data_IF_859772113504
#
_entry.id   IF_859772113504
#
_cell.length_a   1.000
_cell.length_b   1.000
_cell.length_c   1.000
_cell.angle_alpha   90.00
_cell.angle_beta   90.00
_cell.angle_gamma   90.00
#
_symmetry.space_group_name_H-M   'P 1'
#
loop_
_entity.id
_entity.type
_entity.pdbx_description
1 polymer ?
#
# COMPACT_ATOMS: atom_id res chain seq x y z
N UNK A 1 1.77 -46.87 -0.89
CA UNK A 1 2.42 -46.26 -2.32
C UNK A 1 2.76 -44.58 -2.01
N UNK A 2 3.68 -44.44 -1.59
CA UNK A 2 5.20 -43.78 -1.10
C UNK A 2 4.57 -42.35 -2.26
N UNK A 3 4.00 -41.50 -1.64
CA UNK A 3 3.88 -39.92 -2.25
C UNK A 3 5.51 -39.26 -2.63
N UNK A 4 5.65 -39.63 -3.52
CA UNK A 4 7.57 -38.84 -3.95
C UNK A 4 6.40 -37.56 -3.13
N UNK A 5 7.00 -36.73 -2.16
CA UNK A 5 7.54 -35.07 -2.28
C UNK A 5 8.65 -34.72 -3.15
N UNK A 6 7.82 -34.24 -4.32
CA UNK A 6 8.95 -33.94 -5.26
C UNK A 6 9.39 -32.35 -4.26
N UNK A 7 11.02 -31.73 -4.66
CA UNK A 7 11.47 -31.04 -3.71
C UNK A 7 10.34 -30.08 -4.56
N UNK A 8 9.96 -29.09 -3.38
CA UNK A 8 9.84 -28.16 -3.74
C UNK A 8 10.82 -26.78 -4.36
N UNK A 9 10.88 -26.60 -5.05
CA UNK A 9 11.81 -25.66 -5.76
C UNK A 9 11.58 -24.02 -5.19
N UNK A 10 12.89 -23.34 -4.61
CA UNK A 10 12.42 -22.17 -3.85
C UNK A 10 11.89 -21.17 -5.11
N UNK A 11 11.21 -20.34 -5.00
CA UNK A 11 10.70 -19.05 -5.98
C UNK A 11 11.41 -18.12 -5.61
N UNK A 12 12.62 -18.21 -4.59
CA UNK A 12 13.30 -17.23 -4.54
C UNK A 12 14.62 -17.32 -5.18
N UNK A 13 15.18 -16.32 -6.45
CA UNK A 13 15.99 -16.15 -6.73
C UNK A 13 17.48 -15.24 -6.59
N UNK A 14 16.39 -14.32 -5.36
CA UNK A 14 17.43 -13.16 -5.22
C UNK A 14 17.73 -13.07 -3.67
N UNK A 15 17.00 -13.62 -2.95
CA UNK A 15 17.47 -13.73 -1.36
C UNK A 15 16.63 -15.18 -0.67
N UNK A 16 16.54 -15.03 0.40
CA UNK A 16 15.86 -15.70 0.96
C UNK A 16 14.13 -15.02 2.03
N UNK A 17 13.70 -16.01 2.00
CA UNK A 17 12.23 -15.53 2.89
C UNK A 17 12.43 -15.06 4.27
N UNK A 18 13.67 -15.22 4.84
CA UNK A 18 14.18 -14.68 6.05
C UNK A 18 14.35 -13.07 5.93
N UNK A 19 15.03 -12.97 4.75
CA UNK A 19 15.55 -11.69 4.28
C UNK A 19 14.37 -10.24 3.68
N UNK A 20 13.31 -11.45 3.14
CA UNK A 20 12.58 -10.62 2.61
C UNK A 20 11.65 -10.30 3.41
N UNK A 21 11.21 -10.88 4.54
CA UNK A 21 10.56 -10.71 5.88
C UNK A 21 11.30 -9.72 6.44
N UNK A 22 12.66 -9.12 6.68
CA UNK A 22 13.04 -8.47 7.43
C UNK A 22 13.35 -6.83 6.89
N UNK A 23 13.14 -7.33 5.04
CA UNK A 23 12.66 -6.25 4.32
C UNK A 23 11.22 -5.35 4.74
N UNK A 24 10.46 -6.20 4.67
CA UNK A 24 9.03 -5.94 4.98
C UNK A 24 9.01 -5.26 6.35
N UNK A 25 9.45 -6.19 7.35
CA UNK A 25 9.75 -5.17 8.96
C UNK A 25 9.76 -3.94 9.07
N UNK A 26 11.17 -3.58 8.25
CA UNK A 26 12.04 -2.42 8.06
C UNK A 26 10.84 -1.27 7.21
N UNK A 27 10.46 -1.94 6.65
CA UNK A 27 9.55 -0.97 5.25
C UNK A 27 8.73 -0.29 6.36
N UNK A 28 7.74 -1.67 7.27
CA UNK A 28 6.71 -1.15 8.22
C UNK A 28 7.17 -0.38 9.29
N UNK A 29 7.93 -0.39 9.41
CA UNK A 29 9.00 0.22 10.90
C UNK A 29 8.88 2.08 10.68
N UNK A 30 9.38 2.15 9.35
CA UNK A 30 9.09 3.34 8.93
C UNK A 30 8.09 3.97 8.61
N UNK A 31 7.35 3.30 7.61
CA UNK A 31 5.99 3.60 8.01
C UNK A 31 5.39 4.02 8.86
N UNK A 32 5.31 3.05 9.91
CA UNK A 32 4.76 3.91 11.20
C UNK A 32 5.23 4.88 12.56
N UNK A 33 6.93 4.64 12.04
CA UNK A 33 7.56 5.75 12.73
C UNK A 33 6.75 7.28 11.99
N UNK A 34 6.89 7.41 10.34
CA UNK A 34 6.96 8.45 9.79
C UNK A 34 4.79 9.11 9.87
N UNK A 35 4.22 7.96 10.19
CA UNK A 35 2.82 8.05 10.18
C UNK A 35 2.55 8.02 11.76
N UNK A 36 2.13 9.33 12.08
CA UNK A 36 1.59 8.76 14.24
C UNK A 36 0.55 8.07 14.31
N UNK A 37 -0.42 8.81 13.11
CA UNK A 37 -2.03 8.90 13.52
C UNK A 37 -1.95 6.96 12.95
N UNK A 38 -1.57 6.74 12.02
CA UNK A 38 -1.57 5.39 11.28
C UNK A 38 -0.95 4.44 11.68
N UNK A 39 0.14 4.58 13.06
CA UNK A 39 0.48 4.18 14.22
C UNK A 39 -0.34 3.70 15.32
N UNK A 40 -1.11 5.00 15.48
CA UNK A 40 -1.82 5.03 16.73
C UNK A 40 -3.06 3.60 16.46
N UNK A 41 -3.45 3.50 15.02
CA UNK A 41 -4.59 2.86 14.55
C UNK A 41 -4.06 0.92 14.38
N UNK A 42 -2.63 0.95 13.92
CA UNK A 42 -2.09 -0.21 14.06
C UNK A 42 -1.59 -1.06 15.33
N UNK A 43 -1.50 0.02 16.39
CA UNK A 43 -1.38 -0.43 18.00
C UNK A 43 -2.76 -0.47 18.45
N UNK A 44 -3.32 -0.14 17.84
CA UNK A 44 -4.83 -0.15 18.69
C UNK A 44 -5.46 -1.70 17.66
N UNK A 45 -5.58 -1.84 16.78
CA UNK A 45 -5.84 -2.98 15.95
C UNK A 45 -5.31 -4.48 16.81
N UNK A 46 -4.54 -3.59 16.62
CA UNK A 46 -3.21 -5.22 17.56
C UNK A 46 -3.51 -5.75 19.41
N UNK A 47 -4.03 -4.47 19.97
CA UNK A 47 -4.77 -4.44 21.51
C UNK A 47 -5.98 -4.93 21.50
N UNK A 48 -6.62 -4.89 20.50
CA UNK A 48 -8.03 -5.23 20.86
C UNK A 48 -7.96 -7.01 20.40
N UNK A 49 -8.45 -7.37 21.78
CA UNK A 49 -8.49 -8.99 21.82
C UNK A 49 -7.21 -9.79 21.68
N UNK A 50 -5.98 -9.05 21.68
CA UNK A 50 -4.73 -9.56 21.38
C UNK A 50 -4.49 -10.01 20.01
N UNK A 51 -5.08 -9.50 18.63
CA UNK A 51 -5.91 -9.99 17.13
C UNK A 51 -4.48 -9.91 16.88
N UNK A 52 -4.64 -11.23 15.94
CA UNK A 52 -3.46 -12.02 15.27
C UNK A 52 -3.48 -11.16 14.30
N UNK A 53 -3.16 -10.39 13.57
CA UNK A 53 -3.05 -9.13 12.50
C UNK A 53 -2.42 -10.10 10.98
N UNK A 54 -2.99 -9.99 10.13
CA UNK A 54 -2.23 -10.35 8.63
C UNK A 54 -2.40 -8.75 7.82
N UNK A 55 -1.56 -8.89 7.24
CA UNK A 55 -1.49 -7.79 5.66
C UNK A 55 -2.23 -8.28 4.46
N UNK A 56 -3.33 -7.46 4.10
CA UNK A 56 -3.53 -7.71 2.56
C UNK A 56 -2.66 -7.62 2.10
N UNK A 57 -2.30 -6.21 1.93
CA UNK A 57 -1.29 -6.01 1.13
C UNK A 57 -0.79 -4.33 1.05
N UNK A 58 0.44 -4.02 0.69
CA UNK A 58 0.97 -2.78 0.76
C UNK A 58 1.40 -1.92 -0.29
N UNK A 59 1.34 -0.49 -0.66
CA UNK A 59 1.22 0.23 -1.50
C UNK A 59 2.13 1.60 -1.71
N UNK A 60 2.59 1.24 -2.73
CA UNK A 60 3.35 2.17 -2.96
C UNK A 60 3.00 3.61 -4.37
N UNK A 61 3.42 4.37 -4.31
CA UNK A 61 3.40 5.43 -5.83
C UNK A 61 4.56 5.88 -5.86
N UNK A 62 5.15 6.09 -7.02
CA UNK A 62 6.12 6.37 -7.72
C UNK A 62 5.87 7.25 -8.90
N UNK A 63 6.71 7.64 -9.22
CA UNK A 63 7.22 8.96 -10.79
C UNK A 63 7.49 7.66 -11.65
N UNK A 64 6.80 7.85 -13.17
CA UNK A 64 7.73 7.04 -14.31
C UNK A 64 8.01 8.02 -14.74
N UNK A 65 9.38 7.91 -14.59
CA UNK A 65 10.54 8.70 -15.19
C UNK A 65 11.61 8.47 -14.86
N UNK A 66 12.95 7.93 -16.02
CA UNK A 66 13.98 7.89 -15.88
C UNK A 66 14.28 6.82 -14.63
N UNK A 67 13.89 5.84 -14.56
CA UNK A 67 13.84 4.32 -13.72
C UNK A 67 13.49 4.69 -12.17
N UNK A 68 12.40 5.73 -11.86
CA UNK A 68 11.89 6.32 -10.61
C UNK A 68 10.54 5.27 -10.62
N UNK A 69 9.91 4.63 -11.58
CA UNK A 69 8.71 3.98 -11.55
C UNK A 69 8.22 2.82 -10.86
N UNK A 70 7.41 1.85 -11.62
CA UNK A 70 7.44 0.69 -10.73
C UNK A 70 7.99 -0.48 -10.77
N UNK A 71 9.39 -0.08 -11.56
CA UNK A 71 10.31 -1.00 -11.77
C UNK A 71 11.49 -0.58 -11.49
N UNK A 72 11.59 0.31 -10.80
CA UNK A 72 12.60 0.82 -9.63
C UNK A 72 12.65 0.40 -8.42
N UNK A 73 11.05 -0.49 -7.67
CA UNK A 73 11.10 -1.42 -6.38
C UNK A 73 10.93 -2.91 -6.56
N UNK A 74 9.60 -2.85 -7.52
CA UNK A 74 8.77 -4.33 -7.74
C UNK A 74 9.97 -5.37 -8.52
N UNK A 75 11.51 -5.00 -9.13
CA UNK A 75 12.48 -5.63 -9.71
C UNK A 75 13.16 -6.87 -8.36
N UNK A 76 12.78 -6.15 -7.55
CA UNK A 76 13.73 -6.45 -5.99
C UNK A 76 12.76 -7.46 -5.50
N UNK A 77 10.92 -7.80 -5.86
CA UNK A 77 10.24 -8.08 -4.49
C UNK A 77 9.87 -9.24 -6.01
N UNK A 78 10.10 -9.02 -7.47
CA UNK A 78 10.13 -10.06 -7.92
C UNK A 78 11.66 -11.33 -8.45
N UNK A 79 12.38 -10.83 -7.93
CA UNK A 79 13.63 -11.64 -7.49
C UNK A 79 13.27 -12.46 -6.26
N UNK A 80 12.76 -12.20 -5.37
CA UNK A 80 12.14 -13.09 -4.35
C UNK A 80 10.82 -13.67 -4.90
N UNK A 81 10.24 -13.93 -5.85
CA UNK A 81 9.14 -14.71 -6.08
C UNK A 81 7.77 -14.26 -6.01
N UNK A 82 7.75 -12.64 -5.93
CA UNK A 82 6.18 -11.97 -6.72
C UNK A 82 6.45 -12.31 -7.92
N UNK A 83 4.95 -12.14 -8.10
CA UNK A 83 4.31 -11.78 -9.71
C UNK A 83 3.33 -11.32 -10.20
N UNK A 84 3.85 -10.68 -11.14
CA UNK A 84 2.36 -9.41 -11.38
C UNK A 84 0.94 -10.53 -11.40
N UNK A 85 0.19 -9.47 -10.44
CA UNK A 85 -1.09 -10.08 -11.07
C UNK A 85 -2.22 -9.50 -11.64
N UNK A 86 -1.61 -8.30 -11.87
CA UNK A 86 -2.85 -7.54 -13.18
C UNK A 86 -2.38 -5.96 -12.80
N UNK A 87 -3.31 -5.04 -14.13
CA UNK A 87 -3.14 -3.71 -13.92
C UNK A 87 -4.45 -3.28 -13.76
N UNK A 88 -4.49 -1.87 -13.23
CA UNK A 88 -5.28 -0.99 -13.13
C UNK A 88 -4.87 0.52 -13.59
N UNK A 89 -5.60 1.13 -14.69
CA UNK A 89 -4.94 2.12 -15.35
C UNK A 89 -6.35 3.28 -14.64
N UNK A 90 -6.05 4.27 -14.33
CA UNK A 90 -6.63 5.33 -13.98
C UNK A 90 -6.16 6.85 -14.93
N UNK A 91 -7.35 6.62 -15.97
CA UNK A 91 -6.43 8.01 -17.02
C UNK A 91 -7.24 9.22 -16.60
N UNK A 92 -8.15 9.30 -15.67
CA UNK A 92 -8.68 10.77 -15.12
C UNK A 92 -7.06 11.29 -14.37
N UNK A 93 -5.89 10.18 -13.70
CA UNK A 93 -5.55 10.90 -12.51
C UNK A 93 -3.75 10.74 -12.96
N UNK A 94 -3.84 10.18 -14.39
CA UNK A 94 -2.52 9.94 -14.96
C UNK A 94 -1.86 8.88 -14.03
N UNK A 95 -2.32 7.70 -13.81
CA UNK A 95 -1.81 6.80 -13.16
C UNK A 95 -1.89 5.70 -13.41
N UNK A 96 -0.95 4.58 -13.66
CA UNK A 96 -0.86 3.21 -13.85
C UNK A 96 -0.52 2.58 -12.56
N UNK A 97 -1.25 1.59 -12.12
CA UNK A 97 -1.14 0.60 -11.19
C UNK A 97 -0.78 -1.01 -11.66
N UNK A 98 0.13 -1.74 -11.06
CA UNK A 98 0.22 -2.64 -10.92
C UNK A 98 0.29 -3.34 -9.44
N UNK A 99 -0.50 -4.93 -9.66
CA UNK A 99 -0.28 -5.52 -8.07
C UNK A 99 0.53 -6.74 -8.26
N UNK A 100 0.99 -7.40 -7.50
CA UNK A 100 1.99 -8.40 -7.35
C UNK A 100 1.20 -9.44 -6.55
N UNK A 101 1.02 -10.51 -6.68
CA UNK A 101 0.59 -11.71 -5.91
C UNK A 101 2.26 -12.20 -5.21
N UNK A 102 2.19 -12.39 -3.69
CA UNK A 102 2.96 -13.18 -3.14
C UNK A 102 3.72 -14.68 -3.81
N UNK A 103 4.94 -14.71 -3.41
CA UNK A 103 5.46 -16.55 -3.39
C UNK A 103 4.61 -17.09 -2.27
N UNK A 104 4.43 -18.37 -2.92
CA UNK A 104 3.98 -19.49 -2.33
C UNK A 104 4.64 -19.93 -0.82
N UNK A 105 4.64 -19.62 0.36
CA UNK A 105 5.56 -20.35 1.80
C UNK A 105 4.54 -21.11 2.70
N UNK A 106 5.15 -21.54 3.17
CA UNK A 106 4.63 -22.86 4.06
C UNK A 106 4.37 -21.99 5.61
N UNK A 107 2.89 -21.48 6.14
CA UNK A 107 2.23 -20.58 7.15
C UNK A 107 1.72 -21.53 7.81
N UNK A 108 2.52 -21.72 9.37
CA UNK A 108 1.98 -22.35 9.95
C UNK A 108 0.90 -21.41 10.54
N UNK A 109 -0.53 -22.77 11.48
CA UNK A 109 -1.47 -22.74 11.03
C UNK A 109 -1.97 -21.64 12.34
N UNK A 110 -1.14 -20.96 13.06
CA UNK A 110 -1.43 -19.77 13.88
C UNK A 110 -0.61 -18.41 13.68
N UNK A 111 0.16 -18.43 12.59
CA UNK A 111 1.14 -17.66 11.71
C UNK A 111 0.07 -16.34 11.28
N UNK A 112 1.12 -15.77 11.88
CA UNK A 112 0.38 -13.89 12.11
C UNK A 112 1.54 -13.04 11.72
N UNK A 113 1.32 -11.67 11.68
CA UNK A 113 2.23 -10.64 10.97
C UNK A 113 2.93 -10.77 10.30
N UNK A 114 4.36 -9.99 10.47
CA UNK A 114 5.11 -10.72 9.24
C UNK A 114 6.50 -11.68 9.39
N UNK A 115 6.60 -11.80 10.38
CA UNK A 115 7.79 -12.77 10.82
C UNK A 115 6.93 -14.27 10.71
N UNK A 116 5.96 -14.35 10.80
CA UNK A 116 5.23 -15.90 10.61
C UNK A 116 3.83 -15.95 10.04
N UNK A 117 3.68 -15.38 9.10
CA UNK A 117 2.54 -14.38 8.63
C UNK A 117 2.22 -15.12 7.51
N UNK A 118 1.22 -14.91 6.30
CA UNK A 118 0.78 -14.96 5.26
C UNK A 118 2.01 -13.66 4.42
N UNK A 119 2.67 -13.62 3.55
CA UNK A 119 2.97 -12.22 2.87
C UNK A 119 2.59 -11.27 2.25
N UNK A 120 2.31 -10.27 2.39
CA UNK A 120 1.21 -9.37 1.72
C UNK A 120 1.50 -9.27 -0.10
N UNK A 121 0.20 -9.20 -0.55
CA UNK A 121 0.20 -8.71 -1.94
C UNK A 121 1.09 -7.10 -1.91
N UNK A 122 1.39 -6.64 -2.75
CA UNK A 122 1.77 -5.55 -3.00
C UNK A 122 1.32 -5.02 -4.41
N UNK A 123 0.72 -3.49 -4.21
CA UNK A 123 0.01 -2.72 -4.88
C UNK A 123 1.21 -1.15 -5.28
N UNK A 124 1.63 -1.25 -6.58
CA UNK A 124 2.48 -0.43 -7.19
C UNK A 124 1.95 0.73 -7.85
N UNK A 125 2.13 1.94 -7.72
CA UNK A 125 1.53 2.96 -8.80
C UNK A 125 1.99 3.71 -9.03
N UNK A 126 2.59 3.99 -10.42
CA UNK A 126 2.96 5.66 -10.83
C UNK A 126 2.69 6.42 -12.09
N UNK A 127 2.81 7.78 -11.45
CA UNK A 127 2.18 8.80 -12.48
C UNK A 127 2.83 8.73 -13.52
N UNK A 128 2.19 8.83 -14.53
CA UNK A 128 2.65 8.94 -15.92
C UNK A 128 3.53 10.57 -16.27
N UNK A 129 4.63 10.77 -15.90
CA UNK A 129 4.88 12.43 -15.91
C UNK A 129 4.77 12.72 -17.23
N UNK A 130 4.91 11.92 -18.03
CA UNK A 130 4.93 12.81 -19.76
C UNK A 130 3.81 12.69 -20.29
N UNK A 131 2.81 13.06 -19.29
CA UNK A 131 0.68 12.85 -19.23
C UNK A 131 1.21 14.54 -18.68
N UNK A 132 1.88 14.90 -17.42
CA UNK A 132 1.50 16.10 -17.42
C UNK A 132 1.92 17.22 -17.85
N UNK A 133 1.55 18.55 -17.50
CA UNK A 133 2.18 20.06 -18.24
C UNK A 133 3.59 20.02 -18.07
N UNK A 134 3.98 20.54 -19.44
CA UNK A 134 5.46 21.03 -19.45
C UNK A 134 6.27 21.24 -18.25
N UNK A 135 5.74 22.66 -17.61
CA UNK A 135 6.07 23.01 -16.52
C UNK A 135 5.73 21.95 -14.99
N UNK A 136 5.40 20.68 -15.01
CA UNK A 136 5.64 19.92 -13.98
C UNK A 136 6.61 18.96 -14.42
N UNK A 137 6.20 18.44 -15.27
CA UNK A 137 7.69 18.02 -16.02
C UNK A 137 8.88 18.32 -15.65
N UNK A 138 9.09 19.60 -16.27
CA UNK A 138 10.54 20.44 -15.55
C UNK A 138 10.74 20.01 -14.26
N UNK A 139 10.08 20.97 -13.56
CA UNK A 139 10.11 20.73 -11.75
C UNK A 139 10.60 19.37 -11.56
N UNK A 140 9.66 18.05 -11.98
CA UNK A 140 10.28 16.84 -11.39
C UNK A 140 11.51 16.56 -12.33
N UNK A 141 11.95 16.63 -13.08
CA UNK A 141 13.14 16.03 -14.06
C UNK A 141 14.64 17.00 -13.19
N UNK A 142 14.09 18.60 -12.66
CA UNK A 142 14.88 19.25 -12.22
C UNK A 142 15.39 18.40 -10.77
N UNK A 143 14.97 17.53 -10.19
CA UNK A 143 14.89 16.99 -8.82
C UNK A 143 15.35 15.47 -9.30
N UNK A 144 14.91 14.56 -10.03
CA UNK A 144 14.96 13.60 -10.45
C UNK A 144 16.25 13.13 -11.32
N UNK A 145 17.99 12.02 -10.93
CA UNK A 145 18.42 12.19 -11.52
C UNK A 145 18.37 11.32 -12.17
N UNK A 146 18.93 10.71 -13.63
CA UNK A 146 18.86 9.71 -14.49
C UNK A 146 19.33 8.36 -13.53
N UNK A 147 18.44 7.18 -13.35
CA UNK A 147 18.99 6.09 -12.67
C UNK A 147 19.32 6.08 -11.41
N UNK A 148 18.71 7.43 -10.53
CA UNK A 148 18.65 7.33 -9.14
C UNK A 148 17.23 6.24 -8.74
N UNK A 149 16.65 5.95 -9.55
CA UNK A 149 15.40 4.84 -8.78
C UNK A 149 16.29 3.44 -8.13
N UNK A 150 17.03 3.22 -8.84
CA UNK A 150 18.19 1.98 -8.08
C UNK A 150 18.06 2.49 -6.63
N UNK A 151 17.85 2.91 -6.28
CA UNK A 151 18.14 3.17 -4.67
C UNK A 151 16.75 3.26 -4.18
N UNK A 152 15.45 2.82 -4.70
CA UNK A 152 13.92 2.77 -4.18
C UNK A 152 13.87 1.82 -2.95
N UNK A 153 14.71 0.63 -2.85
CA UNK A 153 13.67 -0.12 -2.14
C UNK A 153 15.07 0.46 -0.19
N UNK A 154 16.05 0.85 -0.37
CA UNK A 154 16.98 1.74 0.52
C UNK A 154 16.20 3.03 0.65
N UNK A 155 15.48 3.95 -0.11
CA UNK A 155 14.77 4.73 0.35
C UNK A 155 13.49 4.23 1.28
N UNK A 156 12.54 3.22 0.36
CA UNK A 156 11.81 2.94 1.64
C UNK A 156 12.29 2.39 3.12
N UNK A 157 13.07 1.68 2.96
CA UNK A 157 13.82 1.47 4.34
C UNK A 157 13.77 2.33 5.63
N UNK A 158 15.22 3.17 4.76
CA UNK A 158 15.27 4.18 5.16
C UNK A 158 14.29 5.54 5.63
N UNK A 159 13.20 5.47 5.19
CA UNK A 159 12.18 6.48 5.17
C UNK A 159 13.06 8.28 4.85
N UNK A 160 14.08 8.18 3.60
CA UNK A 160 14.06 9.21 3.20
C UNK A 160 14.37 9.14 1.75
N UNK A 161 14.65 10.45 1.19
CA UNK A 161 14.15 10.71 -0.37
C UNK A 161 15.50 10.21 -0.75
N UNK A 162 15.57 10.46 -2.00
CA UNK A 162 16.26 10.24 -3.17
C UNK A 162 17.29 11.06 -3.48
N UNK A 163 15.96 11.88 -3.88
CA UNK A 163 16.53 13.41 -4.16
C UNK A 163 16.17 14.53 -3.00
N UNK A 164 16.49 15.97 -3.55
CA UNK A 164 16.23 16.90 -2.43
C UNK A 164 15.28 17.34 -2.72
N UNK A 165 14.49 18.01 -1.54
CA UNK A 165 13.04 18.36 -1.42
C UNK A 165 12.70 19.83 -2.16
N UNK A 166 12.32 19.87 -3.39
CA UNK A 166 11.47 20.83 -3.65
C UNK A 166 11.32 22.35 -2.85
N UNK A 167 10.96 23.39 -3.32
CA UNK A 167 10.67 25.04 -2.93
C UNK A 167 9.10 24.43 -2.68
N UNK A 168 8.57 25.03 -1.51
CA UNK A 168 6.82 25.31 -1.47
C UNK A 168 6.15 25.45 -2.73
N UNK A 169 7.00 26.69 -3.51
CA UNK A 169 6.11 26.71 -4.69
C UNK A 169 5.89 25.65 -6.03
N UNK A 170 7.25 25.07 -5.84
CA UNK A 170 7.40 24.09 -6.52
C UNK A 170 6.49 22.55 -6.75
N UNK A 171 6.60 22.49 -5.57
CA UNK A 171 5.35 21.22 -4.74
C UNK A 171 4.05 22.29 -5.21
N UNK A 172 3.72 22.73 -4.63
CA UNK A 172 2.50 23.67 -4.77
C UNK A 172 1.77 23.59 -6.04
N UNK A 173 2.48 24.00 -7.15
CA UNK A 173 2.52 24.06 -8.55
C UNK A 173 2.05 22.31 -8.90
N UNK A 174 2.96 21.72 -8.80
CA UNK A 174 2.55 20.04 -8.97
C UNK A 174 1.34 19.22 -8.58
N UNK A 175 1.23 20.13 -6.53
CA UNK A 175 -0.16 20.04 -6.21
C UNK A 175 -1.34 19.55 -6.97
N UNK A 176 -1.26 21.05 -7.40
CA UNK A 176 -2.59 22.01 -8.25
C UNK A 176 -2.32 21.17 -9.40
N UNK A 177 -1.98 20.22 -10.02
CA UNK A 177 -2.40 19.63 -11.19
C UNK A 177 -2.98 18.25 -10.73
N UNK A 178 -1.82 17.71 -10.26
CA UNK A 178 -2.26 16.37 -9.56
C UNK A 178 -1.56 15.87 -8.19
N UNK A 179 -2.70 15.67 -7.35
CA UNK A 179 -2.19 15.31 -5.84
C UNK A 179 -1.70 14.01 -5.15
N UNK A 180 -1.26 13.20 -6.62
CA UNK A 180 -0.92 11.42 -6.12
C UNK A 180 0.35 12.21 -6.79
N UNK A 181 0.94 12.77 -7.64
CA UNK A 181 2.48 13.02 -8.13
C UNK A 181 2.89 14.17 -7.11
N UNK A 182 2.34 14.96 -6.59
CA UNK A 182 2.99 15.88 -5.54
C UNK A 182 3.09 15.08 -4.26
N UNK A 183 2.09 14.18 -3.87
CA UNK A 183 2.29 12.99 -3.28
C UNK A 183 3.39 12.49 -2.86
N UNK A 184 3.65 11.68 -4.20
CA UNK A 184 4.77 11.01 -4.62
C UNK A 184 6.36 11.20 -4.48
N UNK A 185 6.29 12.69 -4.97
CA UNK A 185 7.07 13.51 -4.91
C UNK A 185 7.88 14.54 -3.57
N UNK A 186 7.11 14.24 -2.86
CA UNK A 186 7.56 14.67 -1.24
C UNK A 186 7.97 13.80 -0.15
N UNK A 187 7.04 12.33 -0.82
CA UNK A 187 7.67 11.42 0.45
C UNK A 187 8.08 10.29 -0.29
N UNK A 188 8.85 10.08 -1.87
CA UNK A 188 8.64 9.59 -2.44
C UNK A 188 8.62 7.73 -2.42
N UNK A 189 9.57 7.11 -1.65
CA UNK A 189 9.50 5.51 -1.77
C UNK A 189 8.77 4.97 -0.44
N UNK A 190 8.18 5.76 0.37
CA UNK A 190 7.43 5.37 1.48
C UNK A 190 6.46 4.98 1.07
N UNK A 191 5.94 3.43 2.02
CA UNK A 191 4.64 2.61 2.08
C UNK A 191 3.54 4.02 2.06
N UNK A 192 2.49 4.23 0.88
CA UNK A 192 1.27 5.01 0.72
C UNK A 192 0.25 4.54 2.30
N UNK A 193 0.41 2.95 1.90
CA UNK A 193 -0.86 2.41 2.74
C UNK A 193 -0.55 1.16 3.09
N UNK A 194 -0.50 0.64 4.28
CA UNK A 194 -0.46 -0.68 4.48
C UNK A 194 -2.25 -0.66 4.85
N UNK A 195 -2.76 -2.47 4.19
CA UNK A 195 -4.30 -3.03 4.66
C UNK A 195 -4.04 -4.00 5.12
N UNK A 196 -4.92 -4.01 6.40
CA UNK A 196 -5.66 -5.28 7.40
C UNK A 196 -5.89 -6.20 6.73
N UNK A 197 -6.17 -7.36 6.79
CA UNK A 197 -6.79 -8.20 6.13
C UNK A 197 -7.53 -8.87 7.41
N UNK A 198 -9.22 -8.12 6.61
CA UNK A 198 -10.39 -8.75 7.83
C UNK A 198 -10.76 -9.78 7.93
N UNK A 199 -11.23 -10.59 7.09
CA UNK A 199 -11.00 -11.64 7.07
C UNK A 199 -10.35 -12.76 7.70
N UNK A 200 -9.57 -12.41 8.23
CA UNK A 200 -7.85 -13.06 9.08
C UNK A 200 -8.34 -12.61 10.06
N UNK A 201 -8.93 -11.49 10.56
CA UNK A 201 -8.65 -10.85 11.79
C UNK A 201 -9.95 -11.91 12.67
N UNK A 202 -9.95 -12.44 14.06
CA UNK A 202 -10.63 -12.96 14.98
C UNK A 202 -11.43 -12.20 15.78
N UNK A 203 -12.85 -12.67 16.46
CA UNK A 203 -13.46 -11.77 17.29
C UNK A 203 -14.39 -10.75 16.99
N UNK A 204 -14.68 -9.49 17.01
CA UNK A 204 -15.23 -8.78 16.72
C UNK A 204 -14.62 -7.81 15.35
N UNK A 205 -13.53 -7.97 15.40
CA UNK A 205 -13.07 -7.73 13.77
C UNK A 205 -12.79 -8.38 12.55
N UNK A 206 -13.72 -9.37 12.98
CA UNK A 206 -13.89 -10.46 11.30
C UNK A 206 -15.39 -9.81 10.46
N UNK A 207 -15.64 -8.28 11.56
CA UNK A 207 -16.57 -7.46 10.46
C UNK A 207 -15.85 -6.13 10.25
N UNK A 208 -16.43 -5.88 8.76
CA UNK A 208 -15.72 -4.55 8.28
C UNK A 208 -16.31 -3.39 8.88
N UNK A 209 -17.58 -3.59 9.23
CA UNK A 209 -18.50 -2.64 9.98
C UNK A 209 -18.14 -2.24 11.58
N UNK A 210 -17.57 -3.79 11.95
CA UNK A 210 -17.35 -3.40 13.42
C UNK A 210 -16.12 -2.44 13.47
N UNK A 211 -15.18 -3.10 12.61
CA UNK A 211 -14.52 -1.98 12.36
C UNK A 211 -14.19 -0.75 12.27
N UNK A 212 -15.07 -0.13 11.29
CA UNK A 212 -15.71 1.20 11.06
C UNK A 212 -15.77 1.98 12.20
N UNK A 213 -17.27 1.14 13.30
CA UNK A 213 -17.63 2.01 13.90
C UNK A 213 -16.74 2.33 14.89
N UNK A 214 -15.84 0.77 15.43
CA UNK A 214 -14.64 1.17 16.44
C UNK A 214 -13.49 2.33 16.23
N UNK A 215 -13.32 2.49 14.85
CA UNK A 215 -12.71 3.44 14.41
C UNK A 215 -13.19 4.81 15.01
N UNK A 216 -14.22 5.08 14.47
CA UNK A 216 -15.24 6.32 14.64
C UNK A 216 -15.57 6.45 16.79
N UNK A 217 -15.51 5.92 16.85
CA UNK A 217 -15.49 5.60 18.37
C UNK A 217 -13.99 5.76 18.56
N UNK A 218 -13.39 5.77 18.08
CA UNK A 218 -11.61 6.19 18.69
C UNK A 218 -11.41 7.83 18.31
N UNK A 219 -12.02 7.97 17.59
CA UNK A 219 -12.09 9.71 16.45
C UNK A 219 -11.32 9.32 15.71
N UNK A 220 -10.91 8.49 14.86
CA UNK A 220 -10.29 8.42 13.25
C UNK A 220 -11.67 9.41 12.34
N UNK A 221 -10.65 9.77 11.44
CA UNK A 221 -12.04 10.15 10.50
C UNK A 221 -11.45 8.80 9.28
N UNK A 222 -12.59 8.56 8.54
CA UNK A 222 -12.62 7.11 7.30
C UNK A 222 -12.55 8.27 6.20
N UNK A 223 -12.04 7.56 4.73
CA UNK A 223 -12.46 8.76 3.81
C UNK A 223 -13.93 7.94 3.07
N UNK A 224 -14.56 9.51 2.87
CA UNK A 224 -16.51 9.06 2.94
C UNK A 224 -16.38 9.27 1.63
N UNK A 225 -15.39 9.76 0.39
CA UNK A 225 -15.04 9.36 -1.20
C UNK A 225 -15.67 7.85 -1.41
N UNK A 226 -17.03 7.47 -2.57
CA UNK A 226 -17.25 6.67 -2.70
C UNK A 226 -18.14 6.14 -1.27
N UNK A 227 -18.39 6.93 -0.27
CA UNK A 227 -18.86 6.19 1.14
C UNK A 227 -17.66 5.42 1.38
N UNK A 228 -17.96 5.51 3.20
CA UNK A 228 -16.81 4.43 4.05
C UNK A 228 -16.64 3.34 3.55
N UNK A 229 -17.22 2.65 3.29
CA UNK A 229 -17.38 0.98 2.34
C UNK A 229 -17.28 1.36 1.24
N UNK A 230 -16.42 0.89 0.66
CA UNK A 230 -15.91 0.94 -1.06
C UNK A 230 -16.64 -1.05 -0.78
N UNK A 231 -17.37 -1.12 -2.07
CA UNK A 231 -18.20 -2.92 -2.74
C UNK A 231 -17.18 -2.53 -3.67
N UNK A 232 -16.63 -3.46 -4.48
CA UNK A 232 -16.51 -3.98 -5.66
C UNK A 232 -17.68 -4.35 -6.27
N UNK A 233 -17.67 -4.21 -8.42
CA UNK A 233 -19.07 -4.28 -8.76
C UNK A 233 -19.79 -5.74 -8.25
N UNK A 234 -18.32 -7.02 -8.00
CA UNK A 234 -19.04 -8.17 -8.02
C UNK A 234 -19.30 -8.12 -6.13
N UNK A 235 -19.32 -7.03 -5.73
CA UNK A 235 -19.78 -7.90 -3.93
C UNK A 235 -18.85 -8.44 -3.40
N UNK A 236 -17.27 -8.69 -3.80
CA UNK A 236 -16.95 -9.49 -3.19
C UNK A 236 -15.61 -9.01 -2.36
N UNK A 237 -15.36 -7.83 -2.86
CA UNK A 237 -14.02 -6.89 -2.05
C UNK A 237 -14.68 -5.86 -1.48
N UNK A 238 -14.16 -5.99 0.16
CA UNK A 238 -14.87 -4.62 0.90
C UNK A 238 -13.72 -3.91 0.88
N UNK A 239 -13.60 -2.90 1.20
CA UNK A 239 -12.31 -1.93 1.80
C UNK A 239 -12.54 -0.34 2.36
N UNK A 240 -12.32 -0.35 3.78
CA UNK A 240 -12.40 0.70 3.78
C UNK A 240 -11.00 1.57 4.51
N UNK A 241 -10.64 2.40 4.30
CA UNK A 241 -9.77 3.42 4.87
C UNK A 241 -9.68 4.57 5.72
N UNK A 242 -8.68 5.12 6.78
CA UNK A 242 -8.67 6.35 7.12
C UNK A 242 -8.49 7.16 6.59
N UNK A 243 -8.87 8.79 6.79
CA UNK A 243 -8.36 9.58 6.13
C UNK A 243 -6.48 9.82 6.31
N UNK A 244 -5.92 10.12 5.59
CA UNK A 244 -4.51 10.36 5.63
C UNK A 244 -4.25 11.55 7.34
N UNK A 245 -3.36 11.81 7.70
CA UNK A 245 -3.19 12.99 8.37
C UNK A 245 -2.20 14.17 8.08
N UNK A 246 -2.13 14.89 8.14
CA UNK A 246 -1.76 15.66 7.50
C UNK A 246 -0.36 16.17 8.36
N UNK A 247 1.17 16.50 7.95
CA UNK A 247 2.04 16.63 8.65
C UNK A 247 2.68 17.16 8.30
N UNK A 248 3.57 18.64 8.84
CA UNK A 248 4.25 19.66 8.82
C UNK A 248 5.75 19.13 8.11
N UNK A 249 6.04 19.54 6.95
CA UNK A 249 7.06 19.27 6.23
C UNK A 249 7.92 20.86 5.86
N UNK A 250 8.85 20.58 6.21
CA UNK A 250 9.76 21.59 5.84
C UNK A 250 10.67 21.31 4.15
N UNK A 251 10.53 22.19 3.67
CA UNK A 251 10.88 22.81 1.83
C UNK A 251 11.87 23.14 1.92
N UNK A 252 12.68 23.00 0.72
CA UNK A 252 14.14 23.29 1.03
C UNK A 252 14.52 25.00 0.94
N UNK A 253 13.04 25.95 0.82
CA UNK A 253 13.28 27.15 0.44
C UNK A 253 12.92 28.27 2.65
N UNK A 254 12.90 26.61 3.11
CA UNK A 254 12.48 26.84 4.53
C UNK A 254 11.38 26.86 4.84
N UNK A 255 10.11 27.39 4.33
CA UNK A 255 9.13 26.95 4.15
C UNK A 255 8.47 25.89 4.92
N UNK A 256 7.02 25.85 5.83
CA UNK A 256 7.06 24.47 6.75
C UNK A 256 5.69 24.80 5.99
N UNK A 257 5.06 23.36 5.62
CA UNK A 257 3.56 23.55 5.19
C UNK A 257 3.01 22.05 5.16
N UNK A 258 2.08 22.09 5.92
CA UNK A 258 1.30 21.02 6.08
C UNK A 258 0.85 19.49 4.95
N UNK A 259 1.42 18.61 5.04
CA UNK A 259 1.00 17.53 3.60
C UNK A 259 0.19 16.18 4.27
N UNK A 260 -0.50 15.65 3.00
CA UNK A 260 -0.74 14.38 3.24
C UNK A 260 -0.17 13.49 3.70
N UNK A 261 -0.11 12.60 4.68
CA UNK A 261 0.97 11.94 5.06
C UNK A 261 0.34 10.56 4.28
N UNK A 262 0.86 9.08 4.74
CA UNK A 262 0.15 7.91 4.60
C UNK A 262 -1.07 7.78 5.12
N UNK A 263 -2.24 6.52 4.98
CA UNK A 263 -2.95 6.50 5.62
C UNK A 263 -3.27 5.19 5.63
N UNK A 264 -3.67 4.19 6.39
CA UNK A 264 -4.41 2.48 6.65
C UNK A 264 -5.61 2.21 6.13
N UNK A 265 -5.83 0.91 5.88
CA UNK A 265 -6.77 0.58 4.88
C UNK A 265 -6.88 -0.62 5.78
N UNK A 266 -8.59 -1.33 5.75
CA UNK A 266 -9.07 -1.85 5.77
C UNK A 266 -9.27 -3.30 4.78
N UNK A 267 -9.13 -4.61 4.50
CA UNK A 267 -9.44 -5.17 3.24
C UNK A 267 -10.21 -6.43 3.82
N UNK A 268 -11.48 -6.33 3.30
CA UNK A 268 -12.52 -8.01 3.41
C UNK A 268 -12.37 -9.08 2.18
N UNK A 269 -11.98 -9.45 2.27
CA UNK A 269 -12.00 -10.30 0.64
C UNK A 269 -13.03 -11.84 1.06
N UNK A 270 -14.43 -12.10 0.32
CA UNK A 270 -15.34 -12.71 0.52
C UNK A 270 -15.08 -13.86 -0.46
N UNK A 271 -15.45 -14.87 -0.33
CA UNK A 271 -15.33 -16.31 -0.86
C UNK A 271 -16.04 -16.71 -1.95
N UNK A 272 -15.44 -16.36 -3.06
CA UNK A 272 -15.52 -16.77 -4.73
C UNK A 272 -16.50 -17.66 -4.94
N UNK A 273 -18.48 -17.39 -5.60
CA UNK A 273 -19.66 -18.60 -5.18
C UNK A 273 -19.30 -20.14 -5.77
N UNK A 274 -18.26 -20.36 -6.58
CA UNK A 274 -17.85 -21.97 -6.08
C UNK A 274 -17.69 -22.54 -5.35
N UNK A 275 -17.15 -21.47 -4.30
CA UNK A 275 -16.82 -22.33 -2.75
C UNK A 275 -17.62 -21.69 -1.89
N UNK A 276 -18.58 -21.50 -2.17
CA UNK A 276 -19.82 -20.98 -1.09
C UNK A 276 -19.83 -22.10 0.15
N UNK A 277 -20.28 -23.24 -0.76
CA UNK A 277 -20.50 -24.36 0.43
C UNK A 277 -19.26 -25.36 0.92
N UNK A 278 -18.42 -24.39 1.20
CA UNK A 278 -16.95 -25.03 1.73
C UNK A 278 -17.42 -24.64 3.26
N UNK A 279 -17.31 -26.19 4.04
CA UNK A 279 -16.98 -25.88 5.70
C UNK A 279 -16.26 -24.33 5.84
N UNK A 280 -16.51 -23.92 6.96
CA UNK A 280 -15.84 -22.57 7.23
C UNK A 280 -14.41 -22.83 7.54
N UNK A 281 -14.05 -23.82 8.47
CA UNK A 281 -12.78 -24.37 8.44
C UNK A 281 -12.05 -24.70 7.34
N UNK A 282 -12.46 -24.76 6.00
CA UNK A 282 -11.37 -25.33 5.20
C UNK A 282 -11.41 -24.07 4.07
N UNK A 283 -12.27 -22.67 4.18
CA UNK A 283 -12.12 -21.74 3.64
C UNK A 283 -10.73 -21.42 3.63
N UNK A 284 -9.90 -21.29 2.59
CA UNK A 284 -8.68 -20.83 2.12
C UNK A 284 -8.38 -19.40 1.54
N UNK A 285 -6.95 -18.30 1.59
CA UNK A 285 -7.22 -17.69 0.66
C UNK A 285 -7.41 -17.96 -0.79
N UNK A 286 -7.11 -19.21 -1.33
CA UNK A 286 -7.51 -19.40 -2.32
C UNK A 286 -8.25 -19.37 -2.86
N UNK A 287 -10.12 -19.53 -1.81
CA UNK A 287 -11.14 -19.76 -1.91
C UNK A 287 -11.89 -18.49 -2.03
N UNK A 288 -11.13 -17.07 -1.68
CA UNK A 288 -11.19 -15.93 -1.87
C UNK A 288 -11.20 -15.17 -3.05
N UNK A 289 -11.65 -13.94 -3.03
CA UNK A 289 -11.55 -12.71 -4.42
C UNK A 289 -9.95 -12.18 -4.48
N UNK A 290 -9.11 -12.47 -5.26
CA UNK A 290 -8.11 -12.03 -5.10
C UNK A 290 -7.67 -10.51 -5.68
N UNK A 291 -7.81 -10.31 -7.47
CA UNK A 291 -7.54 -9.04 -7.66
C UNK A 291 -7.97 -7.41 -7.00
N UNK A 292 -7.59 -6.64 -7.32
CA UNK A 292 -8.38 -5.52 -6.81
C UNK A 292 -9.15 -5.04 -8.20
N UNK A 293 -10.28 -4.06 -7.44
CA UNK A 293 -11.51 -3.35 -8.02
C UNK A 293 -11.02 -2.01 -8.30
N UNK A 294 -11.21 -1.51 -9.89
CA UNK A 294 -11.01 -0.16 -10.14
C UNK A 294 -11.94 0.53 -9.25
N UNK A 295 -13.24 0.68 -9.06
CA UNK A 295 -13.94 1.42 -8.37
C UNK A 295 -13.69 1.48 -6.96
N UNK A 296 -12.99 0.26 -6.33
CA UNK A 296 -12.72 0.75 -5.00
C UNK A 296 -11.40 2.17 -4.68
N UNK A 297 -10.53 1.28 -5.67
CA UNK A 297 -9.05 1.85 -5.68
C UNK A 297 -9.11 3.16 -6.12
N UNK A 298 -10.34 3.68 -6.86
CA UNK A 298 -10.07 5.34 -7.47
C UNK A 298 -10.68 6.16 -6.02
N UNK A 299 -11.47 5.57 -5.18
CA UNK A 299 -12.10 6.41 -4.01
C UNK A 299 -11.15 6.11 -2.90
N UNK A 300 -10.62 4.55 -3.01
CA UNK A 300 -9.44 5.07 -1.96
C UNK A 300 -7.88 5.78 -1.86
N UNK A 301 -7.88 6.00 -3.13
CA UNK A 301 -6.66 7.23 -3.35
C UNK A 301 -6.96 8.62 -2.73
N UNK A 302 -8.13 8.70 -2.96
CA UNK A 302 -8.51 9.95 -2.45
C UNK A 302 -8.07 10.50 -0.81
N UNK A 303 -7.83 9.08 -0.50
CA UNK A 303 -7.49 9.11 1.51
C UNK A 303 -6.33 9.67 1.71
N UNK A 304 -5.15 10.06 0.80
CA UNK A 304 -4.36 11.37 0.93
C UNK A 304 -4.35 12.85 -0.34
N UNK A 305 -5.74 13.01 -0.21
CA UNK A 305 -5.66 13.97 -1.63
C UNK A 305 -5.12 15.79 -0.48
N UNK A 306 -4.89 16.16 -1.25
CA UNK A 306 -4.20 17.76 -0.79
C UNK A 306 -5.14 18.68 -0.56
N UNK A 307 -5.49 19.07 0.56
CA UNK A 307 -6.33 20.11 0.96
C UNK A 307 -5.73 21.46 0.89
N UNK A 308 -5.66 21.78 -0.26
CA UNK A 308 -5.25 23.53 -0.28
C UNK A 308 -6.28 24.03 0.18
N UNK A 309 -5.44 24.90 1.43
CA UNK A 309 -6.24 25.85 2.69
C UNK A 309 -6.16 26.78 1.73
N UNK A 310 -7.93 27.03 1.78
CA UNK A 310 -8.72 28.16 0.87
C UNK A 310 -8.65 29.37 1.73
#
# INVERSE_FOLDING_TARGET
MDSFDLPHTSSFKGGSELFLRDVFENILKTYLKKNPTTKRIWELVQSVDNEKICYDHFTFMTLKIEGYGIDSMSSFFMDNGYKIGGGLDFPKKNLRGLWFSPPEIKIPEDGHGLSNGPLPRLVMGEILVDELSPASQEIIRKYLKPAGGKQALLSSILGSLIWEKPTWSEFKHIAEENELAAWAFINGYTMNHLAFSVHRLKHRFSDINCIIRYLEENGFDLNQDGGVLKVSTDGLLLQVSSLSEQLPVEFSDGIIKSVPASYIEFTERLVLPQFEDLPHDQIKEIHRREDFALNNADNILESSRFMLDV
#
